data_IF_811529256518
#
_entry.id   IF_811529256518
#
_cell.length_a   1.000
_cell.length_b   1.000
_cell.length_c   1.000
_cell.angle_alpha   90.00
_cell.angle_beta   90.00
_cell.angle_gamma   90.00
#
_symmetry.space_group_name_H-M   'P 1'
#
loop_
_entity.id
_entity.type
_entity.pdbx_description
1 polymer ?
#
# COMPACT_ATOMS: atom_id res chain seq x y z
N UNK A 1 23.86 23.41 -13.40
CA UNK A 1 24.24 24.25 -12.78
C UNK A 1 24.71 24.40 -11.40
N UNK A 2 26.17 24.96 -11.10
CA UNK A 2 26.55 24.91 -9.80
C UNK A 2 26.21 26.39 -9.10
N UNK A 3 25.71 26.34 -7.77
CA UNK A 3 25.35 27.41 -6.97
C UNK A 3 26.98 27.97 -6.86
N UNK A 4 26.78 29.34 -6.82
CA UNK A 4 27.41 30.65 -6.18
C UNK A 4 28.05 30.73 -5.50
N UNK A 5 28.42 31.09 -4.33
CA UNK A 5 28.87 31.89 -3.45
C UNK A 5 27.45 33.54 -3.57
N UNK A 6 26.23 33.55 -2.62
CA UNK A 6 25.85 35.01 -2.59
C UNK A 6 27.16 36.11 -2.29
N UNK A 7 26.98 36.65 -3.36
CA UNK A 7 28.19 38.14 -2.52
C UNK A 7 27.34 39.00 -1.71
N UNK A 8 26.46 39.07 -1.46
CA UNK A 8 25.26 39.87 -0.13
C UNK A 8 25.69 39.50 1.15
N UNK A 9 25.93 38.28 1.13
CA UNK A 9 26.29 37.50 2.81
C UNK A 9 27.45 36.47 2.62
N UNK A 10 28.23 36.89 1.40
CA UNK A 10 29.77 35.85 1.03
C UNK A 10 29.53 35.02 1.85
N UNK A 11 28.61 34.02 1.64
CA UNK A 11 28.40 32.67 1.47
C UNK A 11 27.77 32.36 3.42
N UNK A 12 27.50 33.42 4.20
CA UNK A 12 26.94 32.92 5.28
C UNK A 12 25.43 32.95 5.90
N UNK A 13 24.89 33.11 4.71
CA UNK A 13 23.00 33.31 4.68
C UNK A 13 22.52 34.53 5.57
N UNK A 14 23.10 35.50 6.24
CA UNK A 14 22.64 36.08 6.79
C UNK A 14 23.38 37.23 6.85
N UNK A 15 22.69 39.12 7.38
CA UNK A 15 22.99 40.14 6.83
C UNK A 15 22.74 40.64 8.32
N UNK A 16 24.12 41.31 8.61
CA UNK A 16 23.96 42.24 9.59
C UNK A 16 23.96 44.04 9.47
N UNK A 17 22.75 44.42 9.94
CA UNK A 17 22.46 45.82 9.87
C UNK A 17 22.43 46.08 11.04
N UNK A 18 23.53 47.32 10.82
CA UNK A 18 24.16 47.82 12.20
C UNK A 18 23.39 49.32 12.56
N UNK A 19 22.54 49.47 13.08
CA UNK A 19 21.45 50.78 13.61
C UNK A 19 21.88 51.19 14.85
N UNK A 20 22.31 53.00 14.31
CA UNK A 20 22.90 53.79 15.78
C UNK A 20 21.63 54.38 16.05
N UNK A 21 21.98 54.36 17.78
CA UNK A 21 20.59 54.67 18.27
C UNK A 21 21.38 55.70 19.49
N UNK A 22 20.74 56.68 20.32
CA UNK A 22 21.07 57.57 21.06
C UNK A 22 21.58 56.66 22.42
N UNK A 23 21.65 55.17 22.27
CA UNK A 23 22.07 54.54 22.90
C UNK A 23 23.27 53.80 22.67
N UNK A 24 23.51 53.63 21.64
CA UNK A 24 24.59 52.63 21.28
C UNK A 24 24.39 52.06 20.29
N UNK A 25 25.48 51.35 19.29
CA UNK A 25 25.12 50.44 18.18
C UNK A 25 24.18 49.32 18.21
N UNK A 26 22.68 49.09 17.58
CA UNK A 26 22.46 47.88 17.71
C UNK A 26 22.86 46.98 16.63
N UNK A 27 23.01 45.99 16.41
CA UNK A 27 23.34 44.70 15.51
C UNK A 27 21.97 44.33 15.37
N UNK A 28 21.29 44.48 14.46
CA UNK A 28 20.23 43.21 13.92
C UNK A 28 20.71 42.31 12.97
N UNK A 29 20.36 41.28 13.18
CA UNK A 29 21.00 40.16 12.37
C UNK A 29 19.77 39.55 11.40
N UNK A 30 19.55 39.68 10.11
CA UNK A 30 18.30 39.15 8.67
C UNK A 30 19.19 38.62 7.98
N UNK A 31 18.17 37.55 7.97
CA UNK A 31 17.66 36.41 7.30
C UNK A 31 18.37 36.93 5.36
N UNK A 32 19.40 36.66 4.68
CA UNK A 32 19.95 37.79 3.50
C UNK A 32 18.78 37.72 2.79
N UNK A 33 18.00 38.56 1.54
CA UNK A 33 16.73 38.30 1.64
C UNK A 33 17.22 37.92 -0.25
N UNK A 34 18.80 37.92 -0.61
CA UNK A 34 19.16 37.51 -1.94
C UNK A 34 19.31 35.79 -2.49
N UNK A 35 19.89 35.32 -0.97
CA UNK A 35 19.66 33.64 -0.95
C UNK A 35 18.60 33.25 -0.24
N UNK A 36 17.87 34.03 0.71
CA UNK A 36 16.81 33.38 1.93
C UNK A 36 17.50 32.82 2.49
N UNK A 37 18.74 32.64 3.16
CA UNK A 37 19.47 32.00 4.15
C UNK A 37 20.28 30.94 3.63
N UNK A 38 20.05 30.53 2.34
CA UNK A 38 21.24 29.66 1.60
C UNK A 38 22.42 29.78 2.10
N UNK A 39 22.99 31.32 1.39
CA UNK A 39 24.14 31.93 1.63
C UNK A 39 24.85 31.27 -0.24
N UNK A 40 24.06 30.49 -1.06
CA UNK A 40 24.22 30.32 -2.08
C UNK A 40 23.20 30.72 -3.25
N UNK A 41 23.51 31.43 -4.46
CA UNK A 41 22.66 31.51 -5.73
C UNK A 41 22.76 31.12 -6.54
N UNK A 42 21.96 30.92 -7.42
CA UNK A 42 22.32 30.34 -8.97
C UNK A 42 21.84 31.32 -9.99
N UNK A 43 22.94 31.54 -10.63
CA UNK A 43 22.87 32.49 -12.12
C UNK A 43 22.54 31.95 -12.30
N UNK A 44 22.63 30.86 -13.39
CA UNK A 44 21.67 30.27 -14.50
C UNK A 44 21.32 29.50 -14.32
N UNK A 45 19.47 29.76 -14.30
CA UNK A 45 18.97 28.43 -13.99
C UNK A 45 18.61 27.58 -14.91
N UNK A 46 18.46 25.98 -14.62
CA UNK A 46 18.50 24.96 -15.63
C UNK A 46 17.04 25.09 -16.02
N UNK A 47 16.98 25.09 -17.20
CA UNK A 47 15.65 25.27 -18.46
C UNK A 47 14.46 24.04 -17.07
N UNK A 48 14.97 22.61 -17.04
CA UNK A 48 14.28 21.87 -16.87
C UNK A 48 13.68 21.89 -15.37
N UNK A 49 14.43 22.40 -14.55
CA UNK A 49 14.30 22.15 -13.30
C UNK A 49 13.86 23.91 -12.61
N UNK A 50 14.26 24.93 -13.29
CA UNK A 50 14.27 26.40 -12.75
C UNK A 50 14.84 26.80 -11.49
N UNK A 51 15.25 26.02 -11.14
CA UNK A 51 16.45 26.22 -10.30
C UNK A 51 15.97 25.32 -8.86
N UNK A 52 14.61 24.57 -9.04
CA UNK A 52 14.43 23.64 -7.78
C UNK A 52 14.99 22.75 -7.68
N UNK A 53 16.26 21.90 -8.52
CA UNK A 53 17.05 21.13 -8.30
C UNK A 53 16.26 19.72 -8.70
N UNK A 54 15.26 19.72 -8.93
CA UNK A 54 14.30 18.61 -8.91
C UNK A 54 13.34 18.89 -10.01
N UNK A 55 13.20 17.30 -10.84
CA UNK A 55 12.47 17.01 -12.33
C UNK A 55 11.49 16.16 -11.76
N UNK A 56 10.03 16.13 -12.25
CA UNK A 56 9.48 15.14 -12.35
C UNK A 56 9.32 14.25 -13.27
N UNK A 57 9.92 13.29 -12.84
CA UNK A 57 9.90 11.57 -14.04
C UNK A 57 8.46 10.96 -13.81
N UNK A 58 7.65 10.40 -14.76
CA UNK A 58 7.09 9.00 -14.85
C UNK A 58 7.98 8.21 -14.21
N UNK A 59 7.76 7.22 -13.16
CA UNK A 59 8.42 6.20 -13.41
C UNK A 59 8.00 4.97 -12.87
N UNK A 60 7.96 3.27 -13.68
CA UNK A 60 7.26 2.53 -13.41
C UNK A 60 7.61 1.31 -12.61
N UNK A 61 7.36 1.24 -11.38
CA UNK A 61 7.87 0.18 -10.32
C UNK A 61 7.00 -1.35 -10.68
N UNK A 62 7.64 -2.23 -11.07
CA UNK A 62 6.91 -3.67 -10.55
C UNK A 62 6.95 -4.29 -9.16
N UNK A 63 5.74 -4.81 -8.64
CA UNK A 63 5.75 -4.94 -6.99
C UNK A 63 4.93 -6.21 -7.01
N UNK A 64 5.70 -6.89 -6.44
CA UNK A 64 5.40 -8.46 -6.64
C UNK A 64 4.39 -8.57 -5.22
N UNK A 65 3.10 -8.77 -5.34
CA UNK A 65 2.47 -9.28 -4.71
C UNK A 65 2.10 -10.25 -3.85
N UNK A 66 2.61 -10.48 -2.59
CA UNK A 66 2.52 -11.84 -1.58
C UNK A 66 1.58 -12.61 -1.51
N UNK A 67 1.44 -13.75 -1.93
CA UNK A 67 0.07 -14.87 -1.66
C UNK A 67 -0.24 -14.54 -0.30
N UNK A 68 -1.70 -14.31 -0.41
CA UNK A 68 -2.41 -14.08 1.29
C UNK A 68 -2.17 -12.65 1.89
N UNK A 69 -1.50 -11.99 1.16
CA UNK A 69 -1.90 -10.33 0.94
C UNK A 69 -3.31 -10.26 2.13
N UNK A 70 -3.79 -8.60 2.42
CA UNK A 70 -4.96 -8.64 2.94
C UNK A 70 -5.14 -7.43 2.98
N UNK A 71 -6.38 -6.88 3.20
CA UNK A 71 -6.82 -5.61 2.90
C UNK A 71 -6.25 -5.07 3.83
N UNK A 72 -5.40 -3.36 3.07
CA UNK A 72 -4.95 -2.38 3.88
C UNK A 72 -3.85 -2.62 4.59
N UNK A 73 -3.08 -4.10 3.87
CA UNK A 73 -1.78 -4.20 4.10
C UNK A 73 -1.11 -3.06 2.96
N UNK A 74 0.30 -3.14 3.39
CA UNK A 74 1.85 -2.11 2.88
C UNK A 74 2.63 -2.75 2.17
N UNK A 75 3.37 -2.50 0.96
CA UNK A 75 4.23 -3.21 0.90
C UNK A 75 5.39 -2.47 0.75
N UNK A 76 6.64 -2.22 1.09
CA UNK A 76 7.44 -1.50 1.64
C UNK A 76 8.54 -1.68 0.08
N UNK A 77 8.81 -1.18 -0.78
CA UNK A 77 10.01 -0.77 -1.84
C UNK A 77 11.20 0.57 -1.50
N UNK A 78 11.89 -0.30 -0.92
CA UNK A 78 13.16 0.55 -0.50
C UNK A 78 13.98 1.39 -1.95
N UNK A 79 13.96 2.50 -1.40
CA UNK A 79 14.67 3.67 -2.18
C UNK A 79 13.31 3.84 -3.49
N UNK A 80 12.43 3.80 -3.30
CA UNK A 80 11.38 4.01 -4.21
C UNK A 80 10.64 5.43 -4.24
N UNK A 81 10.34 6.39 -3.34
CA UNK A 81 9.99 7.04 -2.74
C UNK A 81 10.81 8.34 -3.41
N UNK A 82 10.70 9.37 -2.96
CA UNK A 82 11.26 10.62 -3.40
C UNK A 82 12.47 11.23 -3.00
N UNK A 83 13.47 11.65 -3.68
CA UNK A 83 14.72 12.29 -3.06
C UNK A 83 14.92 12.78 -2.12
N UNK A 84 15.62 12.39 -1.40
CA UNK A 84 15.53 13.23 -0.33
C UNK A 84 16.51 14.36 -0.24
N UNK A 85 16.16 15.61 0.81
CA UNK A 85 16.79 17.22 0.46
C UNK A 85 18.51 16.92 0.92
N UNK A 86 18.80 18.36 -0.12
CA UNK A 86 20.24 18.37 0.29
C UNK A 86 20.75 16.92 -0.21
N UNK A 87 20.65 16.30 -1.57
CA UNK A 87 21.61 14.72 -1.78
C UNK A 87 21.57 14.45 -1.03
N UNK A 88 20.30 13.84 0.11
CA UNK A 88 20.34 12.90 1.04
C UNK A 88 19.44 11.28 0.35
N UNK A 89 19.77 10.20 0.68
CA UNK A 89 19.33 8.89 0.17
C UNK A 89 17.83 9.15 0.24
N UNK A 90 17.42 8.41 -1.22
CA UNK A 90 15.68 8.36 -1.51
C UNK A 90 14.83 7.83 -0.35
N UNK A 91 13.95 8.08 -0.38
CA UNK A 91 12.73 7.74 0.74
C UNK A 91 12.24 6.33 0.48
N UNK A 92 11.26 5.95 1.04
CA UNK A 92 10.84 4.56 0.39
C UNK A 92 9.21 4.80 -0.63
N UNK A 93 9.04 3.81 -0.90
CA UNK A 93 7.58 3.99 -1.29
C UNK A 93 6.89 2.83 -0.42
N UNK A 94 5.75 3.31 -0.16
CA UNK A 94 4.66 2.61 0.31
C UNK A 94 3.35 2.36 -0.94
N UNK A 95 3.29 0.84 -0.88
CA UNK A 95 2.23 0.80 -1.92
C UNK A 95 1.17 -0.12 -0.69
N UNK A 96 0.35 0.30 -0.88
CA UNK A 96 -1.05 -0.36 -0.18
C UNK A 96 -1.96 -1.33 -1.21
N UNK A 97 -1.95 -2.50 -0.41
CA UNK A 97 -2.70 -3.21 -1.23
C UNK A 97 -4.78 -3.35 -0.99
N UNK A 98 -5.43 -2.72 -1.39
CA UNK A 98 -6.53 -2.58 -1.82
C UNK A 98 -7.37 -3.80 -2.12
N UNK A 99 -8.34 -4.87 -1.67
CA UNK A 99 -8.75 -6.20 -2.02
C UNK A 99 -10.40 -5.79 -2.13
N UNK A 100 -10.75 -6.21 -3.42
CA UNK A 100 -11.67 -5.47 -4.02
C UNK A 100 -12.72 -7.03 -3.07
N UNK A 101 -14.08 -7.16 -2.68
CA UNK A 101 -14.84 -7.81 -2.25
C UNK A 101 -15.14 -8.88 -3.64
N UNK A 102 -15.76 -10.66 -3.21
CA UNK A 102 -15.30 -11.04 -4.04
C UNK A 102 -16.96 -11.70 -3.89
N UNK A 103 -17.90 -11.77 -4.93
CA UNK A 103 -19.59 -11.96 -5.48
C UNK A 103 -19.86 -13.43 -4.08
N UNK A 104 -18.95 -14.44 -4.43
CA UNK A 104 -19.31 -15.63 -3.86
C UNK A 104 -18.29 -15.78 -2.78
N UNK A 105 -17.22 -15.89 -2.24
CA UNK A 105 -16.60 -15.65 -1.50
C UNK A 105 -16.27 -14.60 -0.21
N UNK A 106 -16.58 -15.12 1.18
CA UNK A 106 -16.55 -14.11 2.26
C UNK A 106 -14.90 -14.38 2.57
N UNK A 107 -14.05 -13.52 2.64
CA UNK A 107 -12.55 -13.96 3.43
C UNK A 107 -12.54 -13.18 5.02
N UNK A 108 -12.55 -14.37 5.37
CA UNK A 108 -12.17 -13.35 7.32
C UNK A 108 -10.65 -14.48 7.38
N UNK A 109 -9.65 -13.60 7.33
CA UNK A 109 -8.37 -13.86 7.89
C UNK A 109 -7.67 -14.50 6.53
N UNK A 110 -7.38 -16.03 7.30
CA UNK A 110 -6.95 -17.34 6.37
C UNK A 110 -7.83 -17.87 5.50
N UNK A 111 -9.36 -17.95 6.66
CA UNK A 111 -10.51 -18.68 5.95
C UNK A 111 -11.40 -18.18 4.84
N UNK A 112 -11.79 -19.06 4.09
CA UNK A 112 -13.18 -18.66 3.27
C UNK A 112 -14.34 -19.06 3.44
N UNK A 113 -15.39 -18.35 3.15
CA UNK A 113 -16.65 -19.30 3.67
C UNK A 113 -17.75 -18.39 2.71
N UNK A 114 -18.16 -19.76 2.02
CA UNK A 114 -19.48 -19.30 0.74
C UNK A 114 -20.52 -20.28 1.46
N UNK A 115 -21.20 -19.71 0.58
CA UNK A 115 -22.59 -20.42 0.63
C UNK A 115 -23.56 -21.31 -0.74
N UNK A 116 -23.98 -22.20 -0.54
CA UNK A 116 -23.71 -22.84 -2.08
C UNK A 116 -25.56 -23.85 -1.98
N UNK A 117 -26.45 -23.28 -2.67
CA UNK A 117 -27.60 -23.70 -2.42
C UNK A 117 -27.31 -25.62 -3.04
N UNK A 118 -28.34 -26.37 -1.85
CA UNK A 118 -28.61 -27.49 -2.49
C UNK A 118 -30.18 -27.98 -2.71
N UNK A 119 -30.64 -28.94 -3.57
CA UNK A 119 -32.07 -29.34 -3.76
C UNK A 119 -32.42 -30.11 -2.82
N UNK A 120 -33.62 -30.07 -2.23
CA UNK A 120 -34.27 -30.96 -1.24
C UNK A 120 -33.58 -32.24 -1.64
N UNK A 121 -33.80 -32.66 -2.45
CA UNK A 121 -33.75 -34.35 -2.80
C UNK A 121 -32.46 -34.85 -2.39
N UNK A 122 -31.03 -33.90 -3.06
CA UNK A 122 -29.97 -34.26 -2.27
C UNK A 122 -29.87 -34.20 -0.69
N UNK A 123 -30.08 -33.27 -0.55
CA UNK A 123 -30.22 -32.88 1.44
C UNK A 123 -30.88 -34.52 1.76
N UNK A 124 -32.22 -34.82 1.53
CA UNK A 124 -32.80 -36.20 1.85
C UNK A 124 -31.85 -37.41 1.20
N UNK A 125 -31.42 -36.98 0.34
CA UNK A 125 -31.20 -39.09 -0.04
C UNK A 125 -29.92 -38.86 0.08
N UNK A 126 -28.89 -37.71 0.12
CA UNK A 126 -27.49 -37.45 -0.33
C UNK A 126 -27.17 -37.15 -1.43
N UNK A 127 -25.73 -37.21 -1.66
CA UNK A 127 -25.16 -37.24 -2.95
C UNK A 127 -23.67 -36.52 -2.84
N UNK A 128 -23.52 -36.27 -3.99
CA UNK A 128 -22.22 -35.39 -4.14
C UNK A 128 -22.59 -34.26 -5.07
N UNK A 129 -22.17 -32.70 -4.50
CA UNK A 129 -21.81 -31.63 -4.86
C UNK A 129 -20.45 -30.95 -5.48
N UNK A 130 -20.57 -30.49 -6.77
CA UNK A 130 -19.58 -29.67 -7.36
C UNK A 130 -19.53 -28.38 -6.40
N UNK A 131 -18.55 -27.72 -6.11
CA UNK A 131 -18.47 -26.77 -4.64
C UNK A 131 -17.08 -25.72 -5.67
N UNK A 132 -17.48 -24.67 -6.19
CA UNK A 132 -16.04 -23.64 -6.43
C UNK A 132 -15.33 -23.34 -5.33
N UNK A 133 -14.30 -23.47 -5.53
CA UNK A 133 -13.27 -22.99 -4.57
C UNK A 133 -12.01 -22.12 -5.22
N UNK A 134 -11.28 -21.46 -4.38
CA UNK A 134 -10.13 -20.81 -4.90
C UNK A 134 -9.36 -21.36 -6.03
N UNK A 135 -9.36 -22.41 -5.91
CA UNK A 135 -8.62 -23.39 -6.67
C UNK A 135 -8.85 -24.35 -7.65
N UNK A 136 -10.12 -23.66 -8.09
CA UNK A 136 -11.29 -24.56 -8.66
C UNK A 136 -12.44 -25.18 -8.23
N UNK A 137 -12.90 -26.29 -9.47
CA UNK A 137 -14.00 -27.00 -8.59
C UNK A 137 -13.59 -28.54 -7.94
N UNK A 138 -14.46 -27.94 -6.61
CA UNK A 138 -14.64 -29.57 -5.83
C UNK A 138 -15.63 -30.56 -5.93
N UNK A 139 -15.48 -31.49 -5.52
CA UNK A 139 -16.81 -32.72 -5.45
C UNK A 139 -16.96 -32.66 -4.00
N UNK A 140 -17.70 -32.84 -3.49
CA UNK A 140 -17.86 -32.89 -1.93
C UNK A 140 -19.59 -33.69 -1.91
N UNK A 141 -19.17 -34.52 -1.20
CA UNK A 141 -20.26 -35.64 -0.35
C UNK A 141 -20.99 -35.21 0.56
N UNK A 142 -22.21 -34.77 0.30
CA UNK A 142 -23.24 -34.19 1.47
C UNK A 142 -24.14 -35.96 1.76
N UNK A 143 -24.12 -36.06 3.17
CA UNK A 143 -25.04 -37.03 3.74
C UNK A 143 -26.09 -36.26 3.95
N UNK A 144 -27.03 -37.74 3.46
CA UNK A 144 -28.65 -37.98 3.76
C UNK A 144 -29.15 -37.31 5.20
N UNK A 145 -30.44 -36.55 4.66
CA UNK A 145 -30.84 -35.85 6.34
C UNK A 145 -29.98 -34.73 6.69
N UNK A 146 -29.10 -33.91 5.55
CA UNK A 146 -28.54 -32.61 5.67
C UNK A 146 -29.18 -32.02 5.63
N UNK A 147 -29.03 -30.71 7.27
CA UNK A 147 -30.40 -30.11 7.00
C UNK A 147 -29.58 -28.25 6.27
N UNK A 148 -30.45 -27.24 6.54
CA UNK A 148 -30.18 -26.29 6.15
C UNK A 148 -29.03 -25.69 7.02
N UNK A 149 -27.74 -24.68 6.20
CA UNK A 149 -26.92 -24.06 7.41
C UNK A 149 -26.00 -25.17 7.91
N UNK A 150 -26.13 -26.39 7.55
CA UNK A 150 -25.18 -26.88 7.70
C UNK A 150 -23.53 -26.56 6.97
N UNK A 151 -22.52 -26.56 7.77
CA UNK A 151 -21.42 -26.52 7.29
C UNK A 151 -20.38 -27.07 7.49
N UNK A 152 -19.88 -27.64 6.42
CA UNK A 152 -18.99 -28.52 5.42
C UNK A 152 -17.42 -27.92 5.82
N UNK A 153 -16.37 -28.01 6.14
CA UNK A 153 -15.11 -27.75 5.83
C UNK A 153 -13.82 -28.58 5.16
N UNK A 154 -13.31 -27.27 4.39
CA UNK A 154 -12.59 -27.93 2.82
C UNK A 154 -11.34 -27.66 3.38
N UNK A 155 -10.70 -28.49 4.42
CA UNK A 155 -9.20 -28.47 5.03
C UNK A 155 -8.17 -28.15 3.58
N UNK A 156 -7.58 -27.02 3.99
CA UNK A 156 -6.51 -26.37 3.36
C UNK A 156 -6.96 -25.76 1.59
N UNK A 157 -8.35 -25.31 1.58
CA UNK A 157 -8.59 -24.78 0.61
C UNK A 157 -9.19 -23.26 0.65
N UNK A 158 -8.52 -22.63 1.77
CA UNK A 158 -7.82 -21.54 1.86
C UNK A 158 -7.59 -20.62 1.60
N UNK A 159 -7.27 -19.08 2.19
CA UNK A 159 -5.81 -18.31 1.64
C UNK A 159 -4.96 -19.21 2.16
N UNK A 160 -3.57 -18.79 1.78
CA UNK A 160 -2.21 -19.14 2.14
C UNK A 160 -1.73 -18.09 3.09
N UNK A 161 -1.08 -18.49 4.28
CA UNK A 161 -0.58 -17.58 5.16
C UNK A 161 0.85 -16.79 4.21
N UNK A 162 1.01 -15.68 4.69
CA UNK A 162 1.86 -14.67 4.34
C UNK A 162 3.50 -15.16 4.51
N UNK A 163 3.49 -15.61 5.70
CA UNK A 163 4.90 -15.96 6.36
C UNK A 163 5.16 -17.41 5.46
N UNK A 164 4.09 -18.19 5.17
CA UNK A 164 4.31 -19.46 4.96
C UNK A 164 3.49 -19.73 3.77
N UNK A 165 3.71 -20.03 2.56
CA UNK A 165 3.26 -20.60 1.68
C UNK A 165 2.53 -21.84 1.60
N UNK A 166 3.12 -22.68 2.52
CA UNK A 166 3.07 -23.74 2.43
C UNK A 166 1.69 -24.68 3.34
N UNK A 167 1.61 -23.78 3.88
CA UNK A 167 0.32 -23.35 5.08
C UNK A 167 -1.20 -22.75 4.20
N UNK A 168 -2.43 -23.18 4.59
CA UNK A 168 -3.30 -22.21 4.15
C UNK A 168 -4.54 -22.41 5.31
N UNK A 169 -5.01 -21.76 4.96
CA UNK A 169 -6.53 -21.79 6.10
C UNK A 169 -7.48 -22.42 5.19
N UNK A 170 -8.96 -22.92 5.57
CA UNK A 170 -9.77 -23.75 5.35
C UNK A 170 -10.72 -23.26 4.55
N UNK A 171 -11.46 -23.64 3.33
CA UNK A 171 -12.84 -23.24 3.14
C UNK A 171 -14.25 -23.84 4.06
N UNK A 172 -14.73 -23.14 4.47
CA UNK A 172 -15.96 -23.01 4.81
C UNK A 172 -17.12 -23.20 4.24
N UNK A 173 -18.22 -23.96 3.64
CA UNK A 173 -19.18 -24.17 3.61
C UNK A 173 -20.57 -23.76 3.69
N UNK A 174 -21.22 -23.49 3.66
CA UNK A 174 -22.31 -23.19 4.39
C UNK A 174 -23.48 -24.37 2.94
N UNK A 175 -24.35 -25.03 3.46
CA UNK A 175 -24.96 -25.53 2.63
C UNK A 175 -26.69 -24.93 2.81
N UNK A 176 -27.03 -24.84 1.75
CA UNK A 176 -28.79 -24.22 2.06
C UNK A 176 -29.89 -25.06 1.07
N UNK A 177 -30.68 -25.33 1.99
CA UNK A 177 -31.76 -26.28 0.90
C UNK A 177 -32.77 -25.28 0.31
N UNK A 178 -32.53 -25.33 -1.17
CA UNK A 178 -33.43 -24.60 -1.85
C UNK A 178 -35.01 -25.39 -2.18
N UNK A 179 -35.91 -25.16 -1.75
CA UNK A 179 -36.95 -25.74 -2.52
C UNK A 179 -37.40 -24.95 -3.71
N UNK A 180 -37.80 -26.03 -4.83
CA UNK A 180 -38.10 -24.93 -6.06
C UNK A 180 -39.64 -24.74 -5.74
N UNK A 181 -39.55 -23.63 -6.79
CA UNK A 181 -41.29 -22.95 -6.32
C UNK A 181 -41.81 -23.24 -7.89
#
# INVERSE_FOLDING_TARGET
TSPTTCPKCNGKGQVIYSQQTLFGTMQNVKTCPECNGTGKIIKDKCPDCNGKAYIQKKKSFEVDIPAGIDNGMSIRMAGGGEPGINGGPRGDLLVEAVVSPHPIFKRQDTNIFSTVPISFAKAALGGSIRVKTVDGEVEVAVKAGTQTDTRVRLKGKGVPFLRNKNNRGDHYITLVVSVPT
#
